data_IF_422065408610
#
_entry.id   IF_422065408610
#
_cell.length_a   1.000
_cell.length_b   1.000
_cell.length_c   1.000
_cell.angle_alpha   90.00
_cell.angle_beta   90.00
_cell.angle_gamma   90.00
#
_symmetry.space_group_name_H-M   'P 1'
#
loop_
_entity.id
_entity.type
_entity.pdbx_description
1 polymer ?
#
# COMPACT_ATOMS: atom_id res chain seq x y z
N UNK A 1 20.60 8.48 9.48
CA UNK A 1 20.72 6.94 9.20
C UNK A 1 18.74 6.88 9.03
N UNK A 2 18.44 6.56 8.05
CA UNK A 2 17.20 5.49 8.14
C UNK A 2 16.76 4.45 8.20
N UNK A 3 16.22 3.71 8.81
CA UNK A 3 15.78 2.27 8.84
C UNK A 3 14.90 1.38 8.25
N UNK A 4 15.16 0.38 8.07
CA UNK A 4 13.96 -0.45 6.82
C UNK A 4 12.71 -1.03 7.73
N UNK A 5 11.52 -0.40 7.55
CA UNK A 5 10.52 -1.00 7.90
C UNK A 5 10.30 -2.77 8.11
N UNK A 6 10.18 -3.34 9.08
CA UNK A 6 10.44 -4.58 9.17
C UNK A 6 8.81 -5.42 8.48
N UNK A 7 8.10 -4.54 8.57
CA UNK A 7 6.62 -5.24 7.79
C UNK A 7 6.66 -5.10 6.65
N UNK A 8 7.04 -3.92 6.43
CA UNK A 8 7.18 -3.70 4.61
C UNK A 8 8.42 -4.97 4.05
N UNK A 9 9.28 -5.03 4.56
CA UNK A 9 10.30 -6.02 4.07
C UNK A 9 9.61 -7.33 4.61
N UNK A 10 8.65 -7.98 5.15
CA UNK A 10 8.58 -9.37 5.25
C UNK A 10 6.83 -9.76 4.81
N UNK A 11 6.15 -8.49 4.44
CA UNK A 11 4.83 -8.86 4.38
C UNK A 11 4.16 -7.55 3.90
N UNK A 12 3.08 -6.65 4.40
CA UNK A 12 2.28 -5.82 3.76
C UNK A 12 2.09 -4.55 5.34
N UNK A 13 3.06 -3.66 4.95
CA UNK A 13 2.85 -2.83 6.01
C UNK A 13 1.26 -2.03 5.97
N UNK A 14 0.44 -1.78 7.41
CA UNK A 14 -0.51 -1.29 7.64
C UNK A 14 -0.64 0.29 7.88
N UNK A 15 0.28 0.60 7.96
CA UNK A 15 1.27 2.12 8.23
C UNK A 15 1.27 2.73 6.71
N UNK A 16 1.31 2.04 5.94
CA UNK A 16 1.04 3.29 4.06
C UNK A 16 2.07 3.86 4.39
N UNK A 17 1.96 4.76 3.78
CA UNK A 17 3.20 6.32 3.34
C UNK A 17 2.73 6.99 4.67
N UNK A 18 2.09 6.66 5.63
CA UNK A 18 2.39 7.28 6.84
C UNK A 18 3.63 6.47 7.70
N UNK A 19 4.20 5.45 7.24
CA UNK A 19 5.30 4.83 8.09
C UNK A 19 6.34 5.66 8.58
N UNK A 20 6.95 5.96 9.95
CA UNK A 20 8.10 6.53 10.08
C UNK A 20 8.97 5.83 9.27
N UNK A 21 9.37 4.70 8.87
CA UNK A 21 10.04 3.55 8.59
C UNK A 21 10.13 3.20 7.29
N UNK A 22 11.48 3.05 6.43
CA UNK A 22 11.60 3.46 5.27
C UNK A 22 11.13 2.54 4.08
N UNK A 23 10.36 2.63 3.09
CA UNK A 23 10.09 1.62 2.77
C UNK A 23 10.60 1.86 0.86
N UNK A 24 11.38 0.43 0.58
CA UNK A 24 12.03 0.69 -0.49
C UNK A 24 11.99 -0.80 -1.00
N UNK A 25 11.64 -0.87 -2.57
CA UNK A 25 10.98 -2.21 -3.05
C UNK A 25 12.48 -2.56 -3.75
N UNK A 26 13.09 -1.77 -4.20
CA UNK A 26 14.63 -2.30 -4.15
C UNK A 26 15.25 -3.12 -2.99
N UNK A 27 15.31 -2.33 -2.23
CA UNK A 27 15.99 -2.86 -0.77
C UNK A 27 15.01 -4.05 -0.54
N UNK A 28 13.87 -4.22 -1.07
CA UNK A 28 12.89 -5.49 -0.34
C UNK A 28 13.72 -7.02 -0.94
N UNK A 29 14.13 -6.54 -2.02
CA UNK A 29 14.84 -7.42 -3.06
C UNK A 29 15.98 -8.04 -3.10
N UNK A 30 16.94 -7.07 -2.48
CA UNK A 30 18.43 -6.94 -2.23
C UNK A 30 18.89 -8.09 -1.08
N UNK A 31 19.57 -8.84 -1.31
CA UNK A 31 19.96 -9.85 -0.30
C UNK A 31 21.08 -8.72 0.66
N UNK A 32 21.81 -7.82 0.18
CA UNK A 32 22.90 -7.35 0.80
C UNK A 32 22.36 -6.23 1.56
N UNK A 33 23.18 -5.90 2.78
CA UNK A 33 22.84 -4.89 3.69
C UNK A 33 23.79 -3.85 3.10
N UNK A 34 23.34 -2.75 3.23
CA UNK A 34 24.05 -1.04 3.14
C UNK A 34 25.37 -1.21 4.25
N UNK A 35 26.67 -1.14 3.53
CA UNK A 35 28.09 -0.86 4.28
C UNK A 35 27.68 0.54 5.05
N UNK A 36 27.26 1.21 4.31
CA UNK A 36 27.15 2.48 5.26
C UNK A 36 26.56 3.04 6.29
N UNK A 37 24.95 2.22 5.80
CA UNK A 37 24.28 2.21 6.92
C UNK A 37 24.73 0.96 8.17
N UNK A 38 25.20 0.17 8.28
CA UNK A 38 25.81 -0.74 8.67
C UNK A 38 26.89 -0.20 9.66
N UNK A 39 27.92 0.94 9.10
CA UNK A 39 28.71 1.98 9.92
C UNK A 39 28.42 2.63 10.41
N UNK A 40 26.92 3.10 10.85
CA UNK A 40 26.99 4.35 11.34
C UNK A 40 26.34 5.58 10.36
N UNK A 41 26.69 5.53 9.29
CA UNK A 41 27.20 6.34 8.01
C UNK A 41 25.71 6.91 7.63
N UNK A 42 25.54 8.40 7.19
CA UNK A 42 24.06 8.66 6.28
C UNK A 42 24.17 8.10 4.70
N UNK A 43 22.97 7.52 4.34
CA UNK A 43 22.30 6.98 3.44
C UNK A 43 21.29 7.62 2.28
N UNK A 44 21.83 7.62 1.08
CA UNK A 44 20.14 8.13 0.69
C UNK A 44 18.83 7.44 0.71
N UNK A 45 17.88 8.12 0.78
CA UNK A 45 16.61 7.38 1.01
C UNK A 45 16.36 5.87 -0.10
N UNK A 46 16.89 6.48 -1.51
CA UNK A 46 17.26 5.83 -2.68
C UNK A 46 17.91 4.60 -2.56
N UNK A 47 18.72 3.87 -1.48
CA UNK A 47 19.80 2.98 -1.28
C UNK A 47 18.84 1.68 -1.56
N UNK A 48 19.60 1.04 -2.51
CA UNK A 48 18.73 -0.10 -3.47
C UNK A 48 19.30 -1.17 -2.15
N UNK A 49 20.38 -1.34 -1.12
CA UNK A 49 20.57 -1.92 -0.31
C UNK A 49 19.85 -1.90 0.95
N UNK A 50 19.75 -2.93 1.57
CA UNK A 50 18.88 -3.04 3.36
C UNK A 50 19.61 -2.43 4.25
N UNK A 51 18.42 -1.60 4.92
CA UNK A 51 19.44 -0.87 5.83
C UNK A 51 19.01 -1.55 7.06
N UNK A 52 18.71 -3.03 7.50
CA UNK A 52 18.35 -3.20 8.55
C UNK A 52 19.56 -4.85 8.38
N UNK A 53 19.04 -5.37 9.73
CA UNK A 53 20.45 -6.29 10.03
C UNK A 53 19.15 -7.60 9.80
N UNK A 54 17.82 -7.77 10.08
CA UNK A 54 16.62 -9.12 10.42
C UNK A 54 17.02 -9.61 8.98
N UNK A 55 17.54 -11.16 9.33
CA UNK A 55 17.09 -11.98 7.81
C UNK A 55 15.74 -12.14 7.09
N UNK A 56 15.41 -11.39 6.55
CA UNK A 56 14.16 -11.74 5.91
C UNK A 56 14.42 -12.93 5.45
N UNK A 57 13.79 -13.98 6.08
CA UNK A 57 13.71 -15.64 5.97
C UNK A 57 12.87 -15.44 4.12
N UNK A 58 13.87 -16.61 3.65
CA UNK A 58 13.05 -16.93 2.26
C UNK A 58 11.49 -17.46 2.58
N UNK A 59 10.68 -17.64 1.68
CA UNK A 59 9.59 -18.05 1.41
C UNK A 59 9.69 -19.87 1.62
N UNK A 60 9.11 -20.34 2.23
CA UNK A 60 9.48 -21.70 2.93
C UNK A 60 8.96 -22.27 1.51
N UNK A 61 10.07 -23.49 0.88
CA UNK A 61 10.14 -24.00 0.09
C UNK A 61 9.11 -25.48 -0.13
N UNK A 62 7.94 -25.60 0.81
CA UNK A 62 7.21 -26.58 1.10
C UNK A 62 6.31 -26.41 0.22
N UNK A 63 5.71 -27.28 -0.09
CA UNK A 63 4.44 -27.23 -1.25
C UNK A 63 2.76 -27.55 0.07
N UNK A 64 1.90 -26.68 -0.48
CA UNK A 64 1.20 -27.08 -0.08
C UNK A 64 -0.17 -28.34 0.10
N UNK A 65 0.01 -28.73 1.09
CA UNK A 65 -0.57 -30.16 1.11
C UNK A 65 -2.37 -30.07 0.84
N UNK A 66 -2.26 -29.08 1.12
CA UNK A 66 -4.40 -28.72 1.18
C UNK A 66 -4.39 -28.46 -0.36
N UNK A 67 -3.46 -27.46 -1.02
CA UNK A 67 -3.59 -27.52 -2.72
C UNK A 67 -4.20 -28.93 -3.56
N UNK A 68 -4.13 -29.87 -3.51
CA UNK A 68 -4.09 -31.23 -3.94
C UNK A 68 -5.30 -32.36 -2.92
N UNK A 69 -5.46 -31.54 -2.02
CA UNK A 69 -6.46 -32.00 -0.71
C UNK A 69 -7.68 -31.65 -0.40
N UNK A 70 -8.07 -31.09 -1.24
CA UNK A 70 -9.65 -30.16 -1.40
C UNK A 70 -9.69 -28.95 -1.24
N UNK A 71 -8.06 -28.24 -2.04
CA UNK A 71 -8.15 -26.56 -2.40
C UNK A 71 -7.80 -25.98 -0.95
N UNK A 72 -6.73 -24.94 -0.95
CA UNK A 72 -6.79 -24.58 -0.21
C UNK A 72 -7.36 -23.37 -0.16
N UNK A 73 -8.04 -22.64 1.00
CA UNK A 73 -8.88 -21.65 1.37
C UNK A 73 -7.90 -20.12 2.17
N UNK A 74 -6.92 -20.35 2.36
CA UNK A 74 -6.00 -19.22 2.99
C UNK A 74 -5.61 -18.47 1.85
N UNK A 75 -6.35 -16.63 2.05
CA UNK A 75 -6.02 -15.98 1.14
C UNK A 75 -4.17 -15.88 0.82
N UNK A 76 -3.32 -15.62 2.24
CA UNK A 76 -1.98 -15.48 2.59
C UNK A 76 -1.39 -17.19 3.09
N UNK A 77 -1.10 -17.75 2.48
CA UNK A 77 -0.70 -19.12 2.60
C UNK A 77 0.49 -19.16 2.59
N UNK A 78 0.95 -19.66 3.77
CA UNK A 78 2.39 -19.98 4.08
C UNK A 78 3.19 -20.99 3.08
N UNK A 79 2.85 -21.56 2.43
CA UNK A 79 3.24 -22.54 1.83
C UNK A 79 3.27 -22.80 0.10
N UNK A 80 4.14 -22.91 -0.78
CA UNK A 80 4.00 -23.05 -2.34
C UNK A 80 2.85 -23.49 -2.95
N UNK A 81 2.48 -22.86 -3.22
CA UNK A 81 1.21 -23.26 -4.58
C UNK A 81 1.68 -24.20 -5.97
N UNK A 82 1.69 -25.16 -6.19
CA UNK A 82 2.52 -25.41 -7.65
C UNK A 82 1.02 -24.88 -8.92
N UNK A 83 0.24 -25.13 -8.74
CA UNK A 83 -0.79 -24.38 -9.75
C UNK A 83 -1.11 -23.08 -8.60
N UNK A 84 -0.71 -21.88 -9.66
CA UNK A 84 -2.02 -21.18 -9.60
C UNK A 84 -2.55 -21.31 -9.81
N UNK A 85 -3.50 -21.20 -8.57
CA UNK A 85 -5.26 -21.07 -8.67
C UNK A 85 -5.59 -19.82 -9.27
N UNK A 86 -6.45 -20.17 -10.06
CA UNK A 86 -7.20 -18.78 -10.73
C UNK A 86 -7.93 -18.16 -9.26
N UNK A 87 -7.44 -18.09 -8.50
CA UNK A 87 -8.17 -17.16 -7.50
C UNK A 87 -7.46 -15.65 -8.29
N UNK A 88 -8.38 -14.80 -8.60
CA UNK A 88 -8.09 -13.46 -8.77
C UNK A 88 -7.62 -12.85 -7.08
N UNK A 89 -6.47 -13.18 -7.19
CA UNK A 89 -6.09 -12.51 -6.33
C UNK A 89 -5.54 -11.28 -7.05
N UNK A 90 -6.19 -10.01 -6.96
CA UNK A 90 -6.19 -8.95 -7.05
C UNK A 90 -4.65 -8.38 -6.39
N UNK A 91 -3.76 -8.43 -6.95
CA UNK A 91 -2.63 -8.32 -6.14
C UNK A 91 -1.55 -7.72 -7.70
N UNK A 92 -2.63 -7.47 -8.66
CA UNK A 92 -2.14 -6.24 -9.56
C UNK A 92 -2.82 -5.02 -9.27
N UNK A 93 -1.65 -4.08 -9.49
CA UNK A 93 -2.57 -2.47 -9.22
C UNK A 93 -3.61 -3.17 -10.72
N UNK A 94 -4.43 -2.26 -10.48
CA UNK A 94 -5.47 -2.58 -11.40
C UNK A 94 -5.03 -2.37 -12.36
N UNK A 95 -4.82 -3.19 -13.02
CA UNK A 95 -4.57 -2.79 -15.02
C UNK A 95 -5.83 -3.51 -16.12
N UNK A 96 -5.58 -2.14 -16.92
CA UNK A 96 -6.26 -1.74 -17.82
C UNK A 96 -7.47 -2.61 -18.10
N UNK A 97 -7.46 -3.93 -18.21
CA UNK A 97 -8.23 -5.40 -18.55
C UNK A 97 -9.50 -5.20 -17.68
N UNK A 98 -9.67 -5.39 -16.51
CA UNK A 98 -10.52 -5.48 -15.32
C UNK A 98 -11.31 -4.09 -15.46
N UNK A 99 -11.05 -3.00 -15.97
CA UNK A 99 -11.75 -2.13 -16.24
C UNK A 99 -12.98 -1.57 -16.68
N UNK A 100 -12.89 -2.66 -17.96
CA UNK A 100 -14.16 -3.03 -18.95
C UNK A 100 -15.44 -3.15 -17.93
N UNK A 101 -14.92 -4.80 -17.40
CA UNK A 101 -16.32 -5.05 -16.23
C UNK A 101 -16.15 -4.05 -15.32
N UNK A 102 -15.98 -3.75 -14.83
CA UNK A 102 -16.20 -2.49 -13.88
C UNK A 102 -16.97 -1.33 -14.44
N UNK A 103 -16.72 -0.36 -15.73
CA UNK A 103 -17.43 0.69 -16.61
C UNK A 103 -18.93 0.22 -17.01
N UNK A 104 -19.03 -0.97 -17.27
CA UNK A 104 -20.35 -1.59 -17.47
C UNK A 104 -21.41 -1.50 -16.55
N UNK A 105 -20.87 -1.53 -14.89
CA UNK A 105 -21.54 -1.16 -13.96
C UNK A 105 -21.76 -0.08 -13.64
N UNK A 106 -20.83 0.78 -13.80
CA UNK A 106 -20.53 2.37 -13.33
C UNK A 106 -21.06 3.23 -14.31
N UNK A 107 -21.37 3.58 -15.58
CA UNK A 107 -22.43 3.77 -16.17
C UNK A 107 -23.79 3.71 -15.81
N UNK A 108 -24.26 3.00 -14.95
CA UNK A 108 -25.08 3.37 -14.21
C UNK A 108 -25.68 3.99 -12.64
N UNK A 109 -24.59 4.60 -12.71
CA UNK A 109 -24.39 5.42 -11.35
C UNK A 109 -23.62 6.82 -11.92
N UNK A 110 -23.46 6.85 -12.76
CA UNK A 110 -23.04 8.72 -13.56
C UNK A 110 -22.07 9.08 -12.52
N UNK A 111 -21.61 8.65 -12.49
CA UNK A 111 -20.08 8.84 -11.70
C UNK A 111 -19.31 9.11 -12.37
N UNK A 112 -18.84 10.39 -13.58
CA UNK A 112 -17.89 10.83 -14.47
C UNK A 112 -16.53 11.25 -13.43
N UNK A 113 -15.53 10.54 -13.74
CA UNK A 113 -14.38 11.44 -13.58
C UNK A 113 -13.27 10.98 -11.40
N UNK A 114 -12.56 9.92 -11.65
CA UNK A 114 -11.60 10.01 -10.48
C UNK A 114 -10.45 10.60 -10.58
N UNK A 115 -9.84 11.33 -10.55
CA UNK A 115 -8.39 11.94 -10.55
C UNK A 115 -8.53 13.50 -11.91
N UNK A 116 -9.19 14.53 -11.17
CA UNK A 116 -8.14 15.71 -11.08
C UNK A 116 -7.96 15.87 -9.70
N UNK A 117 -6.44 16.31 -9.10
CA UNK A 117 -6.11 16.23 -8.26
C UNK A 117 -6.37 17.73 -8.13
N UNK A 118 -7.12 17.99 -7.82
CA UNK A 118 -7.89 19.69 -7.05
C UNK A 118 -7.42 19.83 -5.67
N UNK A 119 -6.68 20.64 -5.22
CA UNK A 119 -6.45 20.81 -3.50
C UNK A 119 -7.50 21.05 -3.12
N UNK A 120 -7.79 20.39 -1.91
CA UNK A 120 -8.83 20.57 -1.31
C UNK A 120 -9.14 21.52 -0.39
N UNK A 121 -9.23 22.70 -0.66
CA UNK A 121 -8.93 23.89 0.12
C UNK A 121 -9.87 23.98 1.51
N UNK A 122 -9.43 23.40 2.47
CA UNK A 122 -10.45 23.03 3.91
C UNK A 122 -10.17 24.55 4.40
N UNK A 123 -11.86 25.20 4.56
CA UNK A 123 -11.55 26.82 4.78
C UNK A 123 -11.09 26.52 6.57
N UNK A 124 -10.09 27.32 6.89
CA UNK A 124 -10.42 27.23 8.24
C UNK A 124 -11.28 27.21 9.01
N UNK A 125 -11.44 27.18 10.69
CA UNK A 125 -12.45 27.62 11.30
C UNK A 125 -12.52 28.63 11.45
N UNK A 126 -11.91 30.01 11.47
CA UNK A 126 -12.38 30.69 11.43
C UNK A 126 -13.50 31.31 10.47
N UNK A 127 -12.52 30.66 9.44
CA UNK A 127 -13.45 31.61 8.04
C UNK A 127 -14.78 31.05 8.06
N UNK A 128 -14.93 29.65 8.50
CA UNK A 128 -16.60 28.28 8.87
C UNK A 128 -17.02 29.55 9.55
N UNK A 129 -16.74 30.15 10.87
CA UNK A 129 -17.19 30.90 11.96
C UNK A 129 -18.49 32.04 11.44
N UNK A 130 -17.05 32.66 10.87
CA UNK A 130 -17.61 34.14 9.83
C UNK A 130 -18.71 33.93 9.05
N UNK A 131 -18.86 32.66 8.49
CA UNK A 131 -20.13 32.31 7.38
C UNK A 131 -21.23 31.86 8.06
N UNK A 132 -21.02 31.27 9.36
CA UNK A 132 -22.18 31.14 10.35
C UNK A 132 -22.70 32.04 10.83
N UNK A 133 -21.77 33.34 11.17
CA UNK A 133 -22.59 34.53 11.56
C UNK A 133 -23.28 35.24 10.70
N UNK A 134 -22.62 34.99 9.33
CA UNK A 134 -23.41 35.92 7.81
C UNK A 134 -24.37 35.65 7.73
N UNK A 135 -24.89 34.07 8.19
CA UNK A 135 -26.12 33.29 8.26
C UNK A 135 -27.23 33.70 9.41
N UNK A 136 -26.56 33.72 9.92
CA UNK A 136 -27.61 34.32 11.52
C UNK A 136 -27.88 35.87 11.27
N UNK A 137 -27.01 36.66 10.82
CA UNK A 137 -27.19 37.73 10.37
C UNK A 137 -28.34 38.54 8.88
N UNK A 138 -28.61 37.13 8.18
CA UNK A 138 -29.31 37.13 6.93
C UNK A 138 -30.83 36.24 7.52
N UNK A 139 -31.02 35.64 8.86
CA UNK A 139 -32.01 35.30 9.88
C UNK A 139 -32.46 35.88 10.69
N UNK A 140 -32.28 37.34 11.05
CA UNK A 140 -32.75 38.22 12.04
C UNK A 140 -34.00 38.59 11.33
N UNK A 141 -34.86 37.95 11.53
CA UNK A 141 -35.77 37.99 12.39
C UNK A 141 -36.10 37.61 13.42
#
# INVERSE_FOLDING_TARGET
MREDCFYFMTSNCARGMNCAYRHSQEAKHSQAVCNNWKNGLDCDESCPNKHSDYQVKEKPTVECYWETHGGCRKADCPYVHKQKQKVPMTNKPPCLLDIQKLNYDLEKLNIKECHENKPIVVKNIGELMKELKNIEEIFHI
#
